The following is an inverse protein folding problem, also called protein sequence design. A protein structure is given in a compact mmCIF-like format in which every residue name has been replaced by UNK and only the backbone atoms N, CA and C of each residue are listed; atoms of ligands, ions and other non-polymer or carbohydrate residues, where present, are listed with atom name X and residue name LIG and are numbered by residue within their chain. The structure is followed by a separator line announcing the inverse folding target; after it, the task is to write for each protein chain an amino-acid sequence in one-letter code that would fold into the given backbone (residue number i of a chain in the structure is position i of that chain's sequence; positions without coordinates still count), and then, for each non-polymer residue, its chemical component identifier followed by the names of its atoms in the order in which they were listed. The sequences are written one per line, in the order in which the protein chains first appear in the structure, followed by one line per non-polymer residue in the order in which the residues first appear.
data_IF_956606195178
#
_entry.id   IF_956606195178
#
_cell.length_a   1.000
_cell.length_b   1.000
_cell.length_c   1.000
_cell.angle_alpha   90.00
_cell.angle_beta   90.00
_cell.angle_gamma   90.00
#
_symmetry.space_group_name_H-M   'P 1'
#
loop_
_entity.id
_entity.type
_entity.pdbx_description
1 polymer ?
#
# COMPACT_ATOMS: atom_id res chain seq x y z
N UNK A 1 41.60 18.06 32.42
CA UNK A 1 40.71 18.21 31.53
C UNK A 1 41.14 17.41 29.97
N UNK A 2 39.90 16.83 29.49
CA UNK A 2 39.89 16.64 27.73
C UNK A 2 41.19 15.44 27.67
N UNK A 3 40.60 14.20 27.16
CA UNK A 3 40.24 13.53 26.13
C UNK A 3 39.63 12.13 25.94
N UNK A 4 38.45 12.29 26.22
CA UNK A 4 37.70 11.64 25.48
C UNK A 4 36.47 11.78 24.65
N UNK A 5 37.70 11.67 23.36
CA UNK A 5 37.00 11.95 22.10
C UNK A 5 36.39 10.13 21.79
N UNK A 6 34.67 10.30 22.16
CA UNK A 6 33.62 9.55 22.19
C UNK A 6 34.15 8.61 20.59
N UNK A 7 34.86 7.51 20.76
CA UNK A 7 34.66 7.00 19.40
C UNK A 7 33.16 6.76 18.95
N UNK A 8 32.41 7.54 18.10
CA UNK A 8 31.45 7.18 17.43
C UNK A 8 31.65 6.05 16.96
N UNK A 9 31.33 4.63 17.74
CA UNK A 9 31.85 3.20 16.75
C UNK A 9 30.66 3.42 15.98
N UNK A 10 30.92 3.48 14.31
CA UNK A 10 29.74 3.36 13.27
C UNK A 10 29.85 1.96 13.39
N UNK A 11 29.14 1.15 13.73
CA UNK A 11 28.91 -0.13 13.80
C UNK A 11 27.81 -0.41 12.61
N UNK A 12 28.42 -0.35 11.45
CA UNK A 12 27.52 -0.58 10.59
C UNK A 12 26.83 -1.63 10.73
N UNK A 13 25.74 -1.74 11.02
CA UNK A 13 24.77 -3.01 10.89
C UNK A 13 24.39 -3.93 10.22
N UNK A 14 25.25 -5.06 9.36
CA UNK A 14 24.96 -5.53 8.07
C UNK A 14 23.49 -5.57 8.21
N UNK A 15 23.00 -5.55 7.52
CA UNK A 15 21.76 -6.67 7.38
C UNK A 15 21.93 -7.29 6.40
N UNK A 16 21.83 -9.45 6.58
CA UNK A 16 22.47 -9.97 5.80
C UNK A 16 21.02 -11.00 5.27
N UNK A 17 20.71 -11.23 3.64
CA UNK A 17 19.60 -12.18 3.60
C UNK A 17 20.58 -13.36 2.73
N UNK A 18 19.94 -14.57 3.78
CA UNK A 18 20.80 -15.73 3.35
C UNK A 18 19.30 -16.62 2.81
N UNK A 19 18.51 -15.91 2.56
CA UNK A 19 17.23 -16.81 1.84
C UNK A 19 17.90 -17.36 0.53
N UNK A 20 17.37 -18.65 0.06
CA UNK A 20 16.82 -18.63 -1.42
C UNK A 20 15.91 -18.85 -2.19
N UNK A 21 16.10 -17.29 -3.55
CA UNK A 21 14.89 -16.98 -4.03
C UNK A 21 13.94 -18.46 -4.15
N UNK A 22 14.17 -19.39 -4.97
CA UNK A 22 13.70 -20.69 -5.58
C UNK A 22 12.89 -21.24 -4.49
N UNK A 23 13.33 -21.12 -3.47
CA UNK A 23 12.31 -22.25 -2.52
C UNK A 23 11.70 -21.23 -1.64
N UNK A 24 11.88 -19.89 -1.73
CA UNK A 24 10.63 -18.39 -1.45
C UNK A 24 9.37 -18.88 -2.46
N UNK A 25 10.00 -18.58 -3.28
CA UNK A 25 8.72 -19.28 -5.08
C UNK A 25 8.16 -20.35 -4.84
N UNK A 26 8.55 -21.67 -4.74
CA UNK A 26 8.04 -22.98 -4.48
C UNK A 26 7.02 -22.57 -3.31
N UNK A 27 7.21 -22.21 -1.97
CA UNK A 27 6.76 -21.74 -1.45
C UNK A 27 5.17 -20.88 -1.93
N UNK A 28 5.31 -19.73 -2.23
CA UNK A 28 4.35 -19.14 -2.41
C UNK A 28 3.73 -19.54 -3.50
N UNK A 29 4.32 -20.13 -4.39
CA UNK A 29 3.59 -21.00 -5.73
C UNK A 29 2.31 -21.88 -5.09
N UNK A 30 3.10 -22.37 -4.26
CA UNK A 30 1.96 -23.83 -3.70
C UNK A 30 0.84 -23.28 -2.54
N UNK A 31 1.39 -22.16 -2.47
CA UNK A 31 -0.16 -21.59 -1.39
C UNK A 31 -1.05 -20.25 -2.32
N UNK A 32 -0.14 -20.09 -3.52
CA UNK A 32 -0.75 -19.23 -4.44
C UNK A 32 -2.26 -20.03 -4.84
N UNK A 33 -1.24 -21.58 -5.73
CA UNK A 33 -2.47 -22.12 -6.32
C UNK A 33 -3.51 -23.15 -5.11
N UNK A 34 -3.49 -23.35 -3.78
CA UNK A 34 -4.08 -23.36 -3.16
C UNK A 34 -5.07 -22.23 -2.76
N UNK A 35 -4.83 -21.18 -2.85
CA UNK A 35 -5.49 -19.90 -3.04
C UNK A 35 -6.43 -19.47 -3.75
N UNK A 36 -6.43 -20.07 -5.60
CA UNK A 36 -6.99 -20.05 -6.70
C UNK A 36 -7.61 -21.44 -6.16
N UNK A 37 -7.78 -22.31 -5.71
CA UNK A 37 -8.61 -23.72 -5.23
C UNK A 37 -9.44 -23.07 -4.04
N UNK A 38 -9.63 -22.59 -3.53
CA UNK A 38 -10.34 -22.11 -2.50
C UNK A 38 -10.88 -20.68 -2.45
N UNK A 39 -11.09 -20.20 -4.04
CA UNK A 39 -11.62 -19.42 -4.12
C UNK A 39 -11.41 -17.90 -3.80
N UNK A 40 -10.08 -18.20 -3.17
CA UNK A 40 -9.16 -16.69 -2.55
C UNK A 40 -9.38 -16.68 -1.28
N UNK A 41 -10.56 -17.61 -0.96
CA UNK A 41 -10.53 -17.50 0.62
C UNK A 41 -8.99 -17.66 1.41
N UNK A 42 -8.62 -18.80 1.13
CA UNK A 42 -6.81 -19.35 1.85
C UNK A 42 -5.89 -17.89 1.29
N UNK A 43 -6.46 -16.50 0.62
CA UNK A 43 -5.52 -15.43 0.29
C UNK A 43 -4.45 -15.01 1.64
N UNK A 44 -4.96 -14.80 3.07
CA UNK A 44 -4.58 -14.10 4.02
C UNK A 44 -3.20 -14.97 4.84
N UNK A 45 -3.68 -16.21 4.78
CA UNK A 45 -2.71 -17.31 5.18
C UNK A 45 -1.55 -17.55 4.35
N UNK A 46 -2.11 -17.84 2.86
CA UNK A 46 -1.10 -17.57 1.61
C UNK A 46 0.16 -16.24 2.22
N UNK A 47 -0.26 -15.05 2.16
CA UNK A 47 0.48 -14.16 2.40
C UNK A 47 1.44 -14.29 3.42
N UNK A 48 0.77 -14.25 4.81
CA UNK A 48 1.26 -14.47 6.19
C UNK A 48 2.50 -15.71 6.13
N UNK A 49 2.00 -16.94 5.18
CA UNK A 49 3.43 -17.71 5.17
C UNK A 49 4.52 -17.24 4.05
N UNK A 50 4.43 -16.98 2.65
CA UNK A 50 5.50 -16.22 2.59
C UNK A 50 5.96 -14.75 2.93
N UNK A 51 5.76 -14.06 3.56
CA UNK A 51 5.93 -12.91 5.25
C UNK A 51 7.39 -13.61 5.69
N UNK A 52 6.40 -14.97 6.27
CA UNK A 52 7.58 -15.35 7.43
C UNK A 52 8.70 -15.69 6.85
N UNK A 53 8.84 -16.35 5.63
CA UNK A 53 9.83 -17.04 5.02
C UNK A 53 10.91 -15.70 4.83
N UNK A 54 10.44 -14.26 4.74
CA UNK A 54 11.61 -13.87 4.26
C UNK A 54 12.08 -12.94 5.49
N UNK A 55 11.40 -12.98 6.64
CA UNK A 55 11.94 -12.21 7.91
C UNK A 55 12.75 -13.12 8.94
N UNK A 56 12.54 -14.56 8.37
CA UNK A 56 13.48 -15.55 9.11
C UNK A 56 14.74 -15.70 8.49
N UNK A 57 14.88 -15.37 7.01
CA UNK A 57 16.06 -15.42 6.21
C UNK A 57 16.38 -14.41 6.33
N UNK A 58 15.81 -13.00 6.91
CA UNK A 58 16.84 -11.64 6.91
C UNK A 58 17.26 -11.43 8.46
N UNK A 59 18.16 -11.70 8.79
CA UNK A 59 19.13 -11.70 10.14
C UNK A 59 19.90 -10.71 10.12
N UNK A 60 19.70 -9.39 11.38
CA UNK A 60 20.76 -8.67 11.24
C UNK A 60 21.10 -8.98 12.91
N UNK A 61 22.66 -8.80 12.21
CA UNK A 61 24.05 -8.75 13.20
C UNK A 61 23.96 -10.14 14.00
N UNK A 62 23.69 -11.45 12.99
CA UNK A 62 23.48 -12.78 12.99
C UNK A 62 22.45 -13.27 13.84
N UNK A 63 21.09 -12.40 13.99
CA UNK A 63 20.07 -12.86 14.63
C UNK A 63 18.90 -12.32 13.63
N UNK A 64 18.18 -13.53 13.75
CA UNK A 64 17.36 -13.48 12.67
C UNK A 64 15.68 -13.03 13.19
N UNK A 65 14.84 -11.94 12.22
CA UNK A 65 13.82 -11.32 12.45
C UNK A 65 12.62 -12.49 13.12
N UNK A 66 11.78 -12.34 13.98
CA UNK A 66 10.77 -13.42 14.08
C UNK A 66 9.12 -12.58 13.82
N UNK A 67 8.72 -13.01 13.10
CA UNK A 67 7.59 -12.86 13.03
C UNK A 67 6.00 -13.83 13.09
N UNK A 68 5.46 -13.67 13.70
CA UNK A 68 4.29 -14.31 14.66
C UNK A 68 3.24 -14.15 14.27
N UNK A 69 2.67 -13.57 13.00
CA UNK A 69 1.37 -13.19 12.44
C UNK A 69 0.38 -14.29 12.13
N UNK A 70 -0.71 -13.82 12.71
CA UNK A 70 -2.16 -15.01 12.39
C UNK A 70 -2.96 -14.32 11.45
N UNK A 71 -2.72 -15.43 9.99
CA UNK A 71 -3.25 -15.35 8.81
C UNK A 71 -5.00 -14.86 9.66
N UNK A 72 -5.75 -15.74 10.44
CA UNK A 72 -7.25 -15.27 10.49
C UNK A 72 -7.60 -13.94 10.85
N UNK A 73 -6.98 -13.08 11.50
CA UNK A 73 -6.97 -11.74 12.05
C UNK A 73 -6.83 -10.68 10.60
N UNK A 74 -6.19 -11.31 9.86
CA UNK A 74 -6.31 -10.48 8.46
C UNK A 74 -7.21 -10.83 7.94
N UNK A 75 -7.94 -12.02 7.48
CA UNK A 75 -9.04 -13.12 7.10
C UNK A 75 -10.56 -12.11 8.18
N UNK A 76 -10.27 -12.10 8.79
CA UNK A 76 -11.68 -11.34 9.23
C UNK A 76 -11.94 -9.89 8.72
N UNK A 77 -11.07 -9.48 8.51
CA UNK A 77 -10.49 -7.78 8.20
C UNK A 77 -11.17 -7.94 6.51
N UNK A 78 -10.99 -8.78 5.65
CA UNK A 78 -10.99 -8.84 4.37
C UNK A 78 -12.40 -9.07 3.95
N UNK A 79 -12.76 -10.61 4.74
CA UNK A 79 -14.31 -10.91 5.03
C UNK A 79 -15.59 -9.97 5.09
N UNK A 80 -15.26 -9.45 6.39
CA UNK A 80 -15.61 -8.09 6.54
C UNK A 80 -15.78 -7.21 5.34
N UNK A 81 -14.86 -6.64 5.03
CA UNK A 81 -14.68 -5.58 3.51
C UNK A 81 -15.77 -6.16 2.15
N UNK A 82 -15.61 -7.27 2.29
CA UNK A 82 -16.05 -8.02 1.10
C UNK A 82 -17.55 -8.38 1.13
N UNK A 83 -17.90 -8.79 2.68
CA UNK A 83 -19.44 -8.71 2.57
C UNK A 83 -20.01 -7.30 2.46
N UNK A 84 -19.44 -6.05 3.11
CA UNK A 84 -20.03 -5.03 2.85
C UNK A 84 -20.51 -4.39 1.82
N UNK A 85 -19.01 -4.45 0.67
CA UNK A 85 -19.00 -4.78 -0.48
C UNK A 85 -20.32 -5.33 -1.43
N UNK A 86 -20.34 -6.40 -1.22
CA UNK A 86 -21.69 -7.27 -1.85
C UNK A 86 -22.91 -6.41 -1.42
N UNK A 87 -22.94 -6.16 -0.49
CA UNK A 87 -24.25 -5.56 0.42
C UNK A 87 -24.66 -4.49 -0.67
N UNK A 88 -23.38 -3.43 -0.23
CA UNK A 88 -23.29 -2.17 -1.12
C UNK A 88 -23.78 -2.49 -2.81
N UNK A 89 -23.41 -3.13 -3.34
CA UNK A 89 -24.07 -3.28 -4.82
C UNK A 89 -25.18 -3.90 -4.80
N UNK A 90 -25.81 -4.76 -3.56
CA UNK A 90 -26.89 -5.48 -3.82
C UNK A 90 -28.20 -4.30 -3.43
N UNK A 91 -27.86 -3.10 -3.02
CA UNK A 91 -28.95 -2.22 -2.27
C UNK A 91 -29.15 -1.53 -3.46
N UNK A 92 -27.94 -1.21 -4.22
CA UNK A 92 -27.83 -0.20 -5.32
C UNK A 92 -28.71 -1.24 -6.70
N UNK A 93 -29.07 -2.44 -6.88
CA UNK A 93 -29.66 -2.88 -8.12
C UNK A 93 -30.80 -2.98 -7.25
N UNK A 94 -31.82 -3.22 -5.95
CA UNK A 94 -32.68 -3.70 -5.05
C UNK A 94 -33.36 -1.99 -5.11
N UNK A 95 -33.02 -0.92 -5.80
CA UNK A 95 -33.75 0.40 -5.56
C UNK A 95 -33.17 0.81 -4.56
N UNK A 96 -32.75 1.30 -3.68
CA UNK A 96 -32.30 2.00 -2.58
C UNK A 96 -30.63 2.17 -3.17
N UNK A 97 -30.48 3.13 -4.12
CA UNK A 97 -29.03 3.38 -4.29
C UNK A 97 -28.56 4.70 -3.29
N UNK A 98 -28.82 5.39 -2.60
CA UNK A 98 -28.60 6.13 -1.95
C UNK A 98 -27.74 5.49 -0.30
N UNK A 99 -28.53 4.30 0.01
CA UNK A 99 -27.79 3.53 0.99
C UNK A 99 -26.79 2.71 0.58
N UNK A 100 -26.69 1.86 -0.67
CA UNK A 100 -25.65 1.96 -1.48
C UNK A 100 -24.77 2.12 -1.35
N UNK A 101 -24.59 4.20 -1.99
CA UNK A 101 -23.45 4.64 -2.22
C UNK A 101 -22.71 5.32 -0.68
N UNK A 102 -23.80 5.47 0.48
CA UNK A 102 -23.08 6.08 1.43
C UNK A 102 -21.95 4.64 2.51
N UNK A 103 -22.87 3.07 1.86
CA UNK A 103 -21.68 2.60 2.28
C UNK A 103 -20.51 2.25 1.73
N UNK A 104 -20.62 2.15 0.41
CA UNK A 104 -19.59 2.54 -1.00
C UNK A 104 -18.27 3.44 -0.53
N UNK A 105 -19.53 4.37 -0.20
CA UNK A 105 -18.13 5.80 0.35
C UNK A 105 -17.44 5.43 1.82
N UNK A 106 -18.51 4.71 2.80
CA UNK A 106 -17.83 4.37 3.97
C UNK A 106 -16.56 3.53 3.69
N UNK A 107 -16.90 2.49 3.10
CA UNK A 107 -15.74 1.46 3.00
C UNK A 107 -14.49 2.23 2.43
N UNK A 108 -14.61 3.01 1.63
CA UNK A 108 -13.40 3.94 0.63
C UNK A 108 -13.08 4.71 2.27
N UNK A 109 -13.44 5.59 2.95
CA UNK A 109 -12.78 5.89 4.15
C UNK A 109 -12.38 5.09 5.29
N UNK A 110 -12.86 3.62 5.18
CA UNK A 110 -12.04 3.37 6.34
C UNK A 110 -10.68 2.48 5.90
N UNK A 111 -10.39 2.38 4.77
CA UNK A 111 -9.28 2.23 4.09
C UNK A 111 -7.92 2.60 4.71
N UNK A 112 -7.84 3.99 5.10
CA UNK A 112 -6.82 4.31 5.46
C UNK A 112 -6.96 4.27 7.25
N UNK A 113 -7.46 3.71 7.80
CA UNK A 113 -8.07 3.20 9.11
C UNK A 113 -7.00 1.82 9.10
N UNK A 114 -7.78 0.86 8.23
CA UNK A 114 -6.94 -0.26 7.36
C UNK A 114 -5.84 -0.59 7.73
N UNK A 115 -5.21 -0.05 6.99
CA UNK A 115 -3.85 0.95 6.44
C UNK A 115 -2.89 0.97 7.61
N UNK A 116 -3.45 1.82 8.30
CA UNK A 116 -2.67 2.34 9.44
C UNK A 116 -2.45 1.12 10.61
N UNK A 117 -3.85 1.05 10.48
CA UNK A 117 -4.02 -0.51 11.54
C UNK A 117 -3.10 -2.12 11.11
N UNK A 118 -3.07 -2.05 9.99
CA UNK A 118 -2.52 -3.09 9.11
C UNK A 118 -0.67 -2.81 9.65
N UNK A 119 -0.58 -1.77 9.07
CA UNK A 119 0.95 -1.65 9.31
C UNK A 119 1.17 -1.60 10.98
N UNK A 120 0.70 -1.31 11.87
CA UNK A 120 0.86 -1.19 13.68
C UNK A 120 0.49 -2.42 13.62
N UNK A 121 -0.63 -3.31 13.22
CA UNK A 121 -0.10 -5.06 13.84
C UNK A 121 0.93 -5.72 13.19
N UNK A 122 1.37 -5.63 11.83
CA UNK A 122 2.67 -5.96 11.46
C UNK A 122 3.61 -5.94 11.92
N UNK A 123 4.11 -4.27 12.31
CA UNK A 123 5.10 -3.81 13.19
C UNK A 123 5.40 -4.67 14.43
N UNK A 124 3.74 -4.50 15.39
CA UNK A 124 3.87 -5.00 16.60
C UNK A 124 4.54 -6.94 16.84
N UNK A 125 3.94 -7.26 15.64
CA UNK A 125 4.35 -8.78 15.05
C UNK A 125 5.82 -8.98 15.28
N UNK A 126 6.41 -8.38 14.32
CA UNK A 126 8.18 -8.53 14.43
C UNK A 126 8.51 -8.31 15.21
N UNK A 127 9.44 -8.99 15.92
CA UNK A 127 10.48 -8.73 16.88
C UNK A 127 11.93 -8.92 16.46
N UNK A 128 12.52 -8.02 17.29
CA UNK A 128 14.33 -8.39 17.21
C UNK A 128 15.04 -8.57 18.29
N UNK A 129 15.26 -9.58 18.43
CA UNK A 129 16.10 -9.75 20.37
C UNK A 129 15.22 -9.78 21.29
N UNK A 130 13.81 -10.12 20.92
CA UNK A 130 12.75 -9.92 21.87
C UNK A 130 11.99 -8.76 22.11
N UNK A 131 12.72 -7.52 21.33
CA UNK A 131 11.84 -6.42 20.94
C UNK A 131 10.92 -6.74 20.19
N UNK A 132 9.72 -5.97 20.02
CA UNK A 132 8.89 -5.70 19.39
C UNK A 132 9.09 -4.32 18.48
N UNK A 133 8.86 -4.45 17.51
CA UNK A 133 8.39 -3.18 16.68
C UNK A 133 7.49 -1.90 16.97
N UNK A 134 7.20 -1.06 17.29
CA UNK A 134 6.34 -0.38 17.56
C UNK A 134 6.27 0.76 16.14
N UNK A 135 5.17 0.91 15.55
CA UNK A 135 4.66 2.20 14.77
C UNK A 135 3.19 2.58 15.07
N UNK A 136 3.74 4.21 15.66
CA UNK A 136 3.16 5.35 15.77
C UNK A 136 2.95 6.20 14.48
N UNK A 137 1.71 5.72 13.72
CA UNK A 137 1.41 6.83 12.85
C UNK A 137 -0.13 7.60 13.20
N UNK A 138 0.09 9.09 13.41
CA UNK A 138 -1.42 9.32 13.35
C UNK A 138 -2.33 9.65 12.78
N UNK A 139 -3.49 9.00 12.83
CA UNK A 139 -4.55 8.70 12.30
C UNK A 139 -4.92 9.91 11.14
N UNK A 140 -4.91 11.43 11.65
CA UNK A 140 -5.20 12.25 10.65
C UNK A 140 -4.17 12.68 9.58
N UNK A 141 -3.24 12.47 9.76
CA UNK A 141 -2.17 12.44 8.78
C UNK A 141 -2.19 11.43 7.60
N UNK A 142 -2.67 9.94 8.13
CA UNK A 142 -2.62 9.13 7.12
C UNK A 142 -4.12 9.47 6.66
N UNK A 143 -5.23 9.95 6.84
CA UNK A 143 -6.26 10.32 5.47
C UNK A 143 -6.02 12.12 5.05
N UNK A 144 -5.16 12.54 5.16
CA UNK A 144 -4.50 13.80 4.38
C UNK A 144 -3.78 13.01 3.49
N UNK A 145 -2.91 12.36 3.57
CA UNK A 145 -2.10 11.50 2.64
C UNK A 145 -2.46 10.72 1.91
N UNK A 146 -3.86 9.93 2.03
CA UNK A 146 -4.24 8.86 1.46
C UNK A 146 -5.33 9.19 0.66
N UNK A 147 -5.95 10.52 1.17
CA UNK A 147 -7.32 10.58 -0.16
C UNK A 147 -7.23 12.26 -0.02
N UNK A 148 -6.97 12.94 0.82
CA UNK A 148 -6.79 14.89 0.52
C UNK A 148 -5.94 14.75 -0.48
N UNK A 149 -4.62 14.45 -0.54
CA UNK A 149 -3.00 14.42 -1.45
C UNK A 149 -3.40 14.26 -3.05
N UNK A 150 -3.77 12.83 -3.33
CA UNK A 150 -4.29 12.24 -4.37
C UNK A 150 -5.28 13.02 -4.95
N UNK A 151 -6.47 13.66 -4.30
CA UNK A 151 -7.14 14.45 -4.99
C UNK A 151 -7.02 16.22 -5.19
N UNK A 152 -6.12 16.41 -4.72
CA UNK A 152 -5.62 17.76 -4.70
C UNK A 152 -4.61 17.80 -6.07
N UNK A 153 -3.80 16.40 -6.11
CA UNK A 153 -2.89 16.36 -7.35
C UNK A 153 -3.67 17.00 -8.56
N UNK A 154 -5.08 15.38 -8.44
CA UNK A 154 -5.76 15.51 -9.92
C UNK A 154 -6.14 16.72 -9.96
N UNK A 155 -6.95 17.39 -9.19
CA UNK A 155 -7.35 18.63 -9.17
C UNK A 155 -6.23 19.67 -9.82
N UNK A 156 -5.10 20.02 -8.87
CA UNK A 156 -4.19 20.51 -9.60
C UNK A 156 -3.83 20.11 -11.51
N UNK A 157 -3.89 19.14 -11.78
CA UNK A 157 -3.68 18.60 -12.77
C UNK A 157 -5.32 18.75 -13.64
N UNK A 158 -6.18 18.81 -13.13
CA UNK A 158 -6.56 19.26 -13.85
C UNK A 158 -7.27 20.66 -14.21
N UNK A 159 -6.47 21.86 -13.55
CA UNK A 159 -6.34 23.27 -13.98
C UNK A 159 -5.37 23.52 -14.75
N UNK A 160 -4.41 22.67 -14.22
CA UNK A 160 -3.44 23.39 -15.40
C UNK A 160 -3.51 22.66 -17.29
N UNK A 161 -4.53 21.46 -17.06
CA UNK A 161 -5.13 21.05 -18.21
C UNK A 161 -6.43 21.98 -19.07
N UNK A 162 -6.95 22.54 -18.17
CA UNK A 162 -7.79 23.40 -18.28
C UNK A 162 -7.44 24.85 -18.64
N UNK A 163 -6.21 25.29 -17.84
CA UNK A 163 -5.81 26.66 -18.41
C UNK A 163 -5.51 26.32 -19.68
N UNK A 164 -4.10 25.18 -20.06
CA UNK A 164 -3.92 24.80 -21.17
C UNK A 164 -4.60 24.95 -22.42
N UNK A 165 -5.71 24.03 -22.30
CA UNK A 165 -7.10 24.52 -23.33
C UNK A 165 -7.08 25.54 -23.41
N UNK A 166 -7.52 26.58 -22.44
CA UNK A 166 -8.55 27.85 -22.52
C UNK A 166 -7.07 28.74 -23.54
N UNK A 167 -5.70 28.32 -23.31
CA UNK A 167 -4.55 29.33 -24.32
C UNK A 167 -4.38 28.76 -25.36
N UNK A 168 -4.64 27.65 -26.10
CA UNK A 168 -5.05 27.03 -27.00
C UNK A 168 -6.20 27.81 -27.96
N UNK A 169 -6.91 27.73 -27.33
CA UNK A 169 -8.18 28.31 -28.29
C UNK A 169 -7.66 29.63 -28.42
N UNK A 170 -7.51 30.54 -27.34
CA UNK A 170 -7.19 31.80 -27.32
C UNK A 170 -6.01 32.24 -28.51
N UNK A 171 -4.92 31.63 -28.89
CA UNK A 171 -3.81 32.14 -29.58
C UNK A 171 -4.55 31.50 -31.25
N UNK A 172 -5.18 30.57 -31.51
CA UNK A 172 -6.04 30.50 -32.47
C UNK A 172 -5.62 29.80 -33.82
N UNK A 173 -4.18 29.23 -33.59
CA UNK A 173 -4.04 28.97 -34.75
C UNK A 173 -4.29 26.95 -34.80
N UNK A 174 -4.78 26.46 -35.44
CA UNK A 174 -4.75 24.63 -35.90
C UNK A 174 -3.38 24.29 -35.81
N UNK A 175 -2.23 24.65 -36.60
CA UNK A 175 -0.84 24.17 -36.50
C UNK A 175 -0.50 24.30 -35.05
N UNK A 176 -0.61 25.75 -34.29
CA UNK A 176 0.01 26.02 -33.21
C UNK A 176 -0.37 24.77 -31.71
N UNK A 177 -1.63 24.75 -32.40
CA UNK A 177 -2.24 23.32 -31.39
C UNK A 177 -2.31 22.09 -31.16
N UNK A 178 -1.80 21.56 -32.76
CA UNK A 178 -1.16 20.23 -32.96
C UNK A 178 0.07 20.18 -32.33
N UNK A 179 1.03 21.33 -32.52
CA UNK A 179 2.30 21.10 -32.29
C UNK A 179 2.38 21.11 -30.46
N UNK A 180 1.36 21.89 -30.27
CA UNK A 180 1.23 21.75 -28.69
C UNK A 180 0.97 20.36 -27.84
N UNK A 181 -0.11 20.19 -28.67
CA UNK A 181 -0.31 18.64 -27.69
C UNK A 181 0.25 17.62 -28.28
N UNK A 182 1.18 17.88 -29.23
CA UNK A 182 1.98 17.08 -29.52
C UNK A 182 3.35 16.57 -28.21
N UNK A 183 3.63 17.91 -28.25
CA UNK A 183 4.51 18.01 -27.24
C UNK A 183 4.26 17.62 -25.81
N UNK A 184 2.94 17.97 -25.65
CA UNK A 184 2.68 18.16 -24.37
C UNK A 184 2.60 16.28 -24.10
N UNK A 185 1.88 15.10 -25.06
CA UNK A 185 1.62 13.99 -25.03
C UNK A 185 3.15 13.53 -24.79
N UNK A 186 4.48 13.63 -25.33
CA UNK A 186 5.80 14.01 -25.56
C UNK A 186 5.82 13.70 -24.23
N UNK A 187 6.40 14.49 -23.58
CA UNK A 187 6.40 15.05 -22.21
C UNK A 187 5.45 14.12 -21.02
N UNK A 188 4.59 13.88 -21.37
CA UNK A 188 3.47 13.13 -20.13
C UNK A 188 4.14 11.75 -20.57
N UNK A 189 4.40 11.37 -21.86
CA UNK A 189 4.87 9.54 -21.79
C UNK A 189 5.76 9.31 -21.33
N UNK A 190 7.38 10.81 -21.56
CA UNK A 190 8.77 10.69 -20.77
C UNK A 190 8.63 10.99 -19.11
N UNK A 191 6.98 11.30 -18.70
CA UNK A 191 7.54 11.37 -17.19
C UNK A 191 7.01 10.18 -16.43
N UNK A 192 6.54 8.90 -17.24
CA UNK A 192 6.08 7.96 -16.74
C UNK A 192 7.28 6.92 -16.69
#
# INVERSE_FOLDING_TARGET
MNNVISSKDNHNHTLVFTGKGGKYFVICLVNFLLTCITLGIYAPWAMVKCRRYIYTNMTLNNQPFAYKATGGALFISVLLVFIIYIVSLSLIEHGHPGLGFTLFGLLIAIIPFMAVKGLQYQAMMTSLNGVHFGFQCSMRRAWWYMFALPVLLMVALYIVLYIISLVTIAVGGLVFNIVFLGLLAIIGIGVI
#
